data_IF_290813924364
#
_entry.id   IF_290813924364
#
_cell.length_a   1.000
_cell.length_b   1.000
_cell.length_c   1.000
_cell.angle_alpha   90.00
_cell.angle_beta   90.00
_cell.angle_gamma   90.00
#
_symmetry.space_group_name_H-M   'P 1'
#
loop_
_entity.id
_entity.type
_entity.pdbx_description
1 polymer ?
#
# COMPACT_ATOMS: atom_id res chain seq x y z
N UNK A 1 -24.48 12.18 -13.81
CA UNK A 1 -23.12 11.93 -12.89
C UNK A 1 -21.80 11.52 -13.82
N UNK A 2 -21.06 11.56 -13.25
CA UNK A 2 -19.63 10.63 -14.30
C UNK A 2 -20.08 9.31 -14.86
N UNK A 3 -19.44 8.90 -15.49
CA UNK A 3 -19.58 7.32 -15.53
C UNK A 3 -18.88 6.61 -15.20
N UNK A 4 -19.04 5.44 -14.50
CA UNK A 4 -18.67 4.05 -13.49
C UNK A 4 -17.63 3.47 -14.81
N UNK A 5 -16.04 2.98 -14.02
CA UNK A 5 -15.55 2.29 -14.79
C UNK A 5 -15.42 0.86 -13.74
N UNK A 6 -16.01 -0.26 -14.36
CA UNK A 6 -16.28 -1.35 -13.20
C UNK A 6 -15.00 -2.51 -13.52
N UNK A 7 -14.41 -3.04 -13.06
CA UNK A 7 -13.39 -4.27 -13.18
C UNK A 7 -13.86 -5.59 -12.30
N UNK A 8 -13.67 -6.79 -12.91
CA UNK A 8 -14.08 -7.69 -12.47
C UNK A 8 -13.52 -8.66 -12.42
N UNK A 9 -13.33 -9.83 -11.66
CA UNK A 9 -12.57 -11.38 -11.44
C UNK A 9 -11.35 -10.74 -11.31
N UNK A 10 -10.23 -11.39 -12.08
CA UNK A 10 -9.04 -11.43 -11.85
C UNK A 10 -8.22 -10.07 -12.35
N UNK A 11 -8.63 -9.42 -13.26
CA UNK A 11 -8.59 -7.64 -13.61
C UNK A 11 -8.59 -7.29 -12.81
N UNK A 12 -9.98 -7.02 -11.98
CA UNK A 12 -9.68 -6.32 -10.70
C UNK A 12 -8.85 -6.47 -9.75
N UNK A 13 -8.94 -7.95 -9.14
CA UNK A 13 -7.69 -8.46 -8.40
C UNK A 13 -6.21 -8.38 -8.35
N UNK A 14 -6.00 -7.90 -9.99
CA UNK A 14 -4.31 -7.94 -10.33
C UNK A 14 -4.55 -6.23 -10.22
N UNK A 15 -5.29 -5.31 -10.48
CA UNK A 15 -4.70 -3.82 -10.46
C UNK A 15 -5.39 -3.60 -8.73
N UNK A 16 -5.84 -4.27 -7.71
CA UNK A 16 -5.79 -3.81 -6.44
C UNK A 16 -4.38 -4.23 -6.34
N UNK A 17 -3.97 -5.68 -6.47
CA UNK A 17 -2.66 -5.99 -5.97
C UNK A 17 -1.62 -5.24 -6.06
N UNK A 18 -1.54 -4.56 -7.56
CA UNK A 18 -0.27 -3.73 -7.93
C UNK A 18 -0.33 -2.48 -6.89
N UNK A 19 -1.96 -2.34 -7.05
CA UNK A 19 -1.75 -1.05 -5.57
C UNK A 19 -0.79 -1.39 -4.50
N UNK A 20 -1.69 -1.87 -3.78
CA UNK A 20 -1.01 -3.35 -2.47
C UNK A 20 0.33 -2.98 -2.67
N UNK A 21 0.56 -3.70 -3.39
CA UNK A 21 2.34 -3.90 -3.37
C UNK A 21 3.57 -2.52 -3.82
N UNK A 22 2.48 -1.65 -4.41
CA UNK A 22 3.63 0.01 -4.72
C UNK A 22 3.50 0.50 -3.21
N UNK A 23 2.22 0.47 -2.93
CA UNK A 23 2.43 1.05 -0.83
C UNK A 23 3.33 0.41 -0.45
N UNK A 24 3.18 -1.21 -0.06
CA UNK A 24 4.01 -1.82 0.69
C UNK A 24 5.85 -1.68 0.55
N UNK A 25 5.89 -1.59 -0.86
CA UNK A 25 7.60 -1.73 -1.05
C UNK A 25 8.20 -0.29 -1.06
N UNK A 26 7.10 0.64 -0.84
CA UNK A 26 7.71 2.01 -0.68
C UNK A 26 8.14 2.45 0.85
N UNK A 27 7.18 1.58 1.71
CA UNK A 27 7.16 1.64 3.14
C UNK A 27 7.79 0.49 3.70
N UNK A 28 8.27 -0.90 3.30
CA UNK A 28 8.64 -1.86 3.81
C UNK A 28 10.43 -1.13 4.28
N UNK A 29 10.82 -0.22 3.10
CA UNK A 29 12.29 -0.04 2.83
C UNK A 29 12.46 0.50 4.12
N UNK A 30 11.75 1.76 4.95
CA UNK A 30 11.93 2.25 6.15
C UNK A 30 11.45 1.14 7.01
N UNK A 31 11.43 -0.13 7.51
CA UNK A 31 10.89 -0.58 9.01
C UNK A 31 12.13 -0.89 9.30
N UNK A 32 12.34 -1.64 10.49
CA UNK A 32 13.11 -1.33 11.90
C UNK A 32 14.64 -0.20 12.15
N UNK A 33 15.42 -0.50 13.05
CA UNK A 33 16.36 -0.09 13.13
C UNK A 33 17.38 0.80 12.22
N UNK A 34 17.18 -0.29 11.35
CA UNK A 34 18.48 -0.37 9.67
C UNK A 34 17.46 0.31 8.66
N UNK A 35 15.90 0.83 8.53
CA UNK A 35 15.55 1.15 7.76
C UNK A 35 15.98 2.64 6.58
N UNK A 36 16.11 2.17 5.25
CA UNK A 36 16.80 3.41 4.46
C UNK A 36 15.68 4.66 4.37
N UNK A 37 16.49 5.78 3.81
CA UNK A 37 15.92 6.62 3.88
C UNK A 37 15.05 6.68 2.45
N UNK A 38 13.95 7.21 2.26
CA UNK A 38 13.03 7.42 1.31
C UNK A 38 13.30 9.33 1.29
N UNK A 39 13.23 9.22 -0.69
CA UNK A 39 13.21 10.85 -0.85
C UNK A 39 11.46 11.18 -1.18
N UNK A 40 10.88 12.32 -0.69
CA UNK A 40 10.15 12.78 -1.49
C UNK A 40 9.85 14.36 -1.43
N UNK A 41 9.27 14.52 -3.11
CA UNK A 41 9.21 15.59 -4.00
C UNK A 41 8.49 16.31 -3.05
N UNK A 42 8.96 17.60 -3.15
CA UNK A 42 8.09 18.76 -2.46
C UNK A 42 8.04 20.27 -3.68
N UNK A 43 6.96 20.55 -3.71
CA UNK A 43 6.39 21.62 -4.83
C UNK A 43 7.17 22.71 -5.12
N UNK A 44 7.57 22.81 -4.00
CA UNK A 44 8.84 24.42 -3.98
C UNK A 44 9.82 23.48 -2.84
N UNK A 45 11.02 24.10 -2.79
CA UNK A 45 12.30 23.79 -1.94
C UNK A 45 12.99 22.82 -2.11
N UNK A 46 13.69 22.18 -1.15
CA UNK A 46 14.35 20.93 -0.99
C UNK A 46 13.33 19.62 -1.14
N UNK A 47 14.13 18.52 -1.36
CA UNK A 47 12.65 17.26 -0.95
C UNK A 47 12.72 16.90 0.06
N UNK A 48 12.11 16.53 0.73
CA UNK A 48 11.91 15.64 2.46
C UNK A 48 12.82 14.16 2.02
N UNK A 49 13.29 14.04 3.03
CA UNK A 49 14.16 12.79 3.28
C UNK A 49 13.85 12.59 4.41
N UNK A 50 13.18 11.08 4.60
CA UNK A 50 12.13 10.61 5.79
C UNK A 50 12.84 9.05 5.28
N UNK A 51 12.76 8.62 7.41
CA UNK A 51 12.59 7.04 7.78
C UNK A 51 11.06 6.77 8.41
N UNK A 52 10.23 7.56 8.16
CA UNK A 52 9.05 7.15 8.92
C UNK A 52 8.06 7.11 7.77
N UNK A 53 7.58 5.19 8.06
CA UNK A 53 6.99 4.67 7.25
C UNK A 53 5.39 5.34 7.09
N UNK A 54 4.87 5.96 8.45
CA UNK A 54 3.69 6.78 8.27
C UNK A 54 3.64 7.68 7.21
N UNK A 55 4.79 8.97 7.31
CA UNK A 55 5.13 9.23 6.66
C UNK A 55 4.88 8.96 4.79
N UNK A 56 6.01 8.02 4.84
CA UNK A 56 6.01 7.31 3.30
C UNK A 56 4.34 7.41 2.93
N UNK A 57 4.08 6.54 3.38
CA UNK A 57 2.60 5.80 3.21
C UNK A 57 1.54 7.31 2.95
N UNK A 58 1.58 8.31 3.88
CA UNK A 58 1.06 9.33 3.83
C UNK A 58 0.91 9.96 2.12
N UNK A 59 2.13 10.07 1.62
CA UNK A 59 2.68 10.61 0.15
C UNK A 59 1.57 9.37 -1.04
N UNK A 60 1.53 8.08 -1.10
CA UNK A 60 1.17 7.49 -1.62
C UNK A 60 -0.38 7.48 -2.31
N UNK A 61 -0.62 8.38 -3.33
CA UNK A 61 -1.44 8.19 -4.34
C UNK A 61 -1.16 7.92 -5.95
N UNK A 62 -1.87 7.14 -6.41
CA UNK A 62 -1.87 6.53 -7.80
C UNK A 62 -2.69 6.97 -8.85
N UNK A 63 -2.49 6.82 -10.15
CA UNK A 63 -3.15 7.52 -11.38
C UNK A 63 -4.06 6.66 -11.58
N UNK A 64 -3.91 5.36 -11.41
CA UNK A 64 -4.98 4.17 -11.97
C UNK A 64 -5.85 4.39 -10.85
N UNK A 65 -6.78 4.52 -10.72
CA UNK A 65 -8.03 4.29 -9.55
C UNK A 65 -8.41 3.29 -9.04
N UNK A 66 -8.37 2.14 -9.78
CA UNK A 66 -8.10 0.44 -9.24
C UNK A 66 -6.55 0.39 -8.27
N UNK A 67 -5.81 0.58 -9.07
CA UNK A 67 -4.42 0.59 -7.89
C UNK A 67 -4.47 1.43 -6.86
N UNK A 68 -4.74 2.52 -6.99
CA UNK A 68 -5.01 3.44 -5.58
C UNK A 68 -5.98 2.86 -4.92
N UNK A 69 -7.20 2.64 -5.06
CA UNK A 69 -8.38 2.03 -4.50
C UNK A 69 -7.58 0.77 -3.39
N UNK A 70 -6.79 -0.47 -3.74
CA UNK A 70 -6.42 -1.15 -3.41
C UNK A 70 -5.09 -0.41 -2.31
N UNK A 71 -3.94 0.74 -2.81
CA UNK A 71 -3.57 1.10 -1.73
C UNK A 71 -3.69 2.10 -0.38
N UNK A 72 -5.28 2.86 -1.09
CA UNK A 72 -5.59 2.98 -0.35
C UNK A 72 -6.25 2.45 1.21
N UNK A 73 -7.06 1.62 0.85
CA UNK A 73 -7.71 0.12 1.35
C UNK A 73 -6.21 -0.18 2.84
N UNK A 74 -5.12 -0.72 1.93
CA UNK A 74 -4.27 -1.20 3.66
C UNK A 74 -3.91 0.06 3.97
N UNK A 75 -3.43 1.29 3.20
CA UNK A 75 -3.22 2.58 4.18
C UNK A 75 -4.37 3.11 5.19
N UNK A 76 -5.32 2.57 4.90
CA UNK A 76 -6.63 3.04 5.90
C UNK A 76 -6.48 2.15 7.22
N UNK A 77 -6.19 0.89 7.00
CA UNK A 77 -6.47 0.01 7.97
C UNK A 77 -5.07 -0.03 8.88
N UNK A 78 -4.34 -0.18 8.21
CA UNK A 78 -2.09 0.22 8.61
C UNK A 78 -2.18 1.43 9.43
N UNK A 79 -3.29 2.58 9.13
CA UNK A 79 -3.16 3.92 10.26
C UNK A 79 -3.88 3.47 11.44
N UNK A 80 -4.60 2.83 11.49
CA UNK A 80 -5.57 2.36 12.86
C UNK A 80 -4.75 1.05 13.44
N UNK A 81 -3.99 0.62 13.15
CA UNK A 81 -2.99 0.19 14.37
C UNK A 81 -2.10 1.22 14.87
N UNK A 82 -1.33 2.26 14.45
CA UNK A 82 -0.70 2.81 15.11
C UNK A 82 -1.96 4.00 15.97
N UNK A 83 -3.23 4.18 15.34
CA UNK A 83 -4.25 5.23 16.47
C UNK A 83 -4.19 4.05 17.76
N UNK A 84 -4.20 2.88 17.90
CA UNK A 84 -4.32 1.78 18.96
C UNK A 84 -3.04 1.35 19.67
N UNK A 85 -2.10 1.53 18.99
CA UNK A 85 -1.01 0.69 19.34
C UNK A 85 0.20 1.20 19.45
N UNK A 86 0.18 3.22 18.93
CA UNK A 86 1.23 3.85 18.87
C UNK A 86 2.27 3.32 18.09
N UNK A 87 1.95 2.33 17.28
CA UNK A 87 3.16 1.87 16.25
C UNK A 87 2.81 0.77 15.86
N UNK A 88 3.06 0.28 14.14
CA UNK A 88 2.94 -0.99 13.79
C UNK A 88 2.44 -0.97 12.23
N UNK A 89 2.15 0.32 11.63
CA UNK A 89 2.03 0.72 10.36
C UNK A 89 2.74 -0.04 9.00
N UNK A 90 3.91 0.29 8.99
CA UNK A 90 4.70 -0.20 8.56
C UNK A 90 4.60 -2.08 8.60
N UNK A 91 4.54 -2.60 9.71
CA UNK A 91 4.25 -3.89 9.42
C UNK A 91 2.94 -4.63 9.31
N UNK A 92 2.24 -4.17 9.95
CA UNK A 92 0.83 -4.25 8.93
C UNK A 92 0.57 -3.84 7.53
N UNK A 93 1.33 -2.98 7.04
CA UNK A 93 1.90 -2.79 5.38
C UNK A 93 2.00 -4.16 5.07
N UNK A 94 3.47 -4.47 5.57
CA UNK A 94 4.28 -5.95 5.10
C UNK A 94 3.26 -6.87 5.10
N UNK A 95 2.17 -7.22 6.18
CA UNK A 95 1.75 -8.42 6.70
C UNK A 95 0.52 -8.92 5.76
N UNK A 96 -0.15 -7.55 5.43
CA UNK A 96 -1.48 -7.25 4.79
C UNK A 96 -0.83 -7.59 3.05
N UNK A 97 0.32 -6.97 2.28
CA UNK A 97 1.00 -7.72 1.27
C UNK A 97 1.34 -9.12 0.87
N UNK A 98 1.78 -9.49 1.98
CA UNK A 98 2.10 -11.08 1.96
C UNK A 98 1.17 -11.29 2.06
N UNK A 99 0.07 -11.50 2.44
CA UNK A 99 -1.24 -12.83 2.84
C UNK A 99 -2.13 -12.28 1.33
N UNK A 100 -2.14 -10.95 1.48
CA UNK A 100 -3.03 -10.86 0.27
C UNK A 100 -2.31 -11.37 -1.26
N UNK A 101 -1.05 -11.34 -1.62
CA UNK A 101 -0.19 -12.23 -2.40
C UNK A 101 -0.38 -13.70 -2.76
N UNK A 102 -0.34 -14.14 -1.62
CA UNK A 102 -0.37 -15.31 -1.33
C UNK A 102 -1.61 -16.19 -1.59
N UNK A 103 -2.97 -15.62 -0.83
CA UNK A 103 -4.08 -15.42 -1.01
C UNK A 103 -4.66 -15.76 -2.91
N UNK A 104 -4.19 -14.23 -3.27
CA UNK A 104 -4.62 -14.11 -4.51
C UNK A 104 -3.63 -15.59 -5.43
N UNK A 105 -2.38 -15.65 -5.07
CA UNK A 105 -2.03 -16.93 -5.72
C UNK A 105 -3.26 -18.53 -6.05
N UNK A 106 -3.03 -18.47 -4.33
CA UNK A 106 -4.30 -19.82 -4.18
C UNK A 106 -5.33 -19.23 -5.12
N UNK A 107 -6.13 -18.47 -5.12
CA UNK A 107 -7.34 -18.41 -5.67
C UNK A 107 -7.25 -18.70 -7.32
N UNK A 108 -6.04 -17.80 -7.88
CA UNK A 108 -6.12 -18.54 -9.29
C UNK A 108 -5.43 -19.97 -9.18
N UNK A 109 -5.05 -20.57 -8.59
CA UNK A 109 -4.95 -21.93 -8.41
C UNK A 109 -5.89 -23.01 -8.62
N UNK A 110 -7.54 -22.16 -8.25
CA UNK A 110 -8.39 -23.03 -8.23
C UNK A 110 -8.57 -22.96 -6.34
N UNK A 111 -8.63 -22.70 -5.69
CA UNK A 111 -9.12 -22.54 -4.57
C UNK A 111 -9.83 -21.33 -3.77
N UNK A 112 -10.98 -21.64 -3.00
CA UNK A 112 -12.21 -21.46 -2.76
C UNK A 112 -11.62 -20.01 -1.83
N UNK A 113 -12.20 -18.64 -2.40
CA UNK A 113 -11.35 -17.38 -1.56
C UNK A 113 -11.86 -17.09 -0.16
#
# INVERSE_FOLDING_TARGET
MAAKNIKYNEEARKKIHKGVKTLAEAVKVTLGPKGRHVVIDKSFGSPQVTKDGVTVAKEIELEDKHENMGAQMVKEVASKTADKAGDGTTTATVLAEAIYSEGLRNVTAGANP
#
